data_IF_981917157370
#
_entry.id   IF_981917157370
#
_cell.length_a   1.000
_cell.length_b   1.000
_cell.length_c   1.000
_cell.angle_alpha   90.00
_cell.angle_beta   90.00
_cell.angle_gamma   90.00
#
_symmetry.space_group_name_H-M   'P 1'
#
loop_
_entity.id
_entity.type
_entity.pdbx_description
1 polymer ?
#
# COMPACT_ATOMS: atom_id res chain seq x y z
N UNK A 1 -3.43 8.12 7.32
CA UNK A 1 -3.70 6.88 7.47
C UNK A 1 -4.41 6.83 8.88
N UNK A 2 -3.31 7.30 9.75
CA UNK A 2 -3.27 6.95 11.18
C UNK A 2 -4.32 7.63 11.92
N UNK A 3 -4.66 8.77 11.55
CA UNK A 3 -5.70 10.01 11.70
C UNK A 3 -7.03 9.63 11.57
N UNK A 4 -7.16 9.50 10.14
CA UNK A 4 -8.62 9.07 9.60
C UNK A 4 -9.10 7.69 10.40
N UNK A 5 -7.77 6.84 10.07
CA UNK A 5 -8.81 5.32 10.15
C UNK A 5 -8.57 4.89 11.56
N UNK A 6 -7.42 5.21 12.18
CA UNK A 6 -6.52 4.83 13.19
C UNK A 6 -7.35 5.54 14.66
N UNK A 7 -8.06 7.19 13.87
CA UNK A 7 -8.89 7.77 15.54
C UNK A 7 -10.53 8.53 14.97
N UNK A 8 -9.96 9.11 13.63
CA UNK A 8 -11.76 9.42 13.82
C UNK A 8 -12.83 8.17 13.02
N UNK A 9 -12.43 7.74 12.81
CA UNK A 9 -13.33 5.98 12.45
C UNK A 9 -13.51 5.71 13.49
N UNK A 10 -13.11 5.14 14.34
CA UNK A 10 -13.14 4.69 15.65
C UNK A 10 -14.29 5.70 16.68
N UNK A 11 -13.96 6.69 16.77
CA UNK A 11 -14.37 8.04 17.70
C UNK A 11 -15.95 8.02 17.03
N UNK A 12 -15.96 8.23 15.78
CA UNK A 12 -17.03 8.36 15.11
C UNK A 12 -18.05 7.52 14.88
N UNK A 13 -17.51 5.93 15.34
CA UNK A 13 -18.18 4.84 15.06
C UNK A 13 -18.78 4.45 16.72
N UNK A 14 -18.29 5.51 17.89
CA UNK A 14 -18.19 5.38 19.14
C UNK A 14 -17.54 4.19 19.78
N UNK A 15 -16.38 4.20 19.22
CA UNK A 15 -15.76 3.27 19.90
C UNK A 15 -14.57 4.10 20.18
N UNK A 16 -13.30 3.51 20.89
CA UNK A 16 -12.36 4.17 21.74
C UNK A 16 -11.12 4.44 20.60
N UNK A 17 -9.90 5.29 21.55
CA UNK A 17 -8.77 5.20 20.49
C UNK A 17 -7.41 5.03 21.74
N UNK A 18 -6.75 4.18 21.45
CA UNK A 18 -5.48 4.00 22.32
C UNK A 18 -4.17 4.74 21.37
N UNK A 19 -3.48 5.83 22.59
CA UNK A 19 -2.53 5.86 21.67
C UNK A 19 -0.94 5.59 22.86
N UNK A 20 0.00 5.15 22.03
CA UNK A 20 0.88 4.86 22.35
C UNK A 20 1.93 5.99 22.39
N UNK A 21 2.52 6.54 23.92
CA UNK A 21 2.98 7.98 24.10
C UNK A 21 4.72 7.48 23.60
N UNK A 22 5.59 6.61 22.98
CA UNK A 22 6.76 6.34 22.85
C UNK A 22 6.70 6.69 20.46
N UNK A 23 7.75 7.65 21.11
CA UNK A 23 8.01 8.46 19.58
C UNK A 23 8.52 7.71 18.32
N UNK A 24 9.65 6.62 18.99
CA UNK A 24 9.62 5.41 18.18
C UNK A 24 8.79 4.27 17.95
N UNK A 25 8.33 3.79 16.87
CA UNK A 25 7.52 2.18 16.71
C UNK A 25 8.57 0.96 17.32
N UNK A 26 7.71 0.99 18.48
CA UNK A 26 8.27 -0.92 19.27
C UNK A 26 7.12 -1.37 19.07
N UNK A 27 7.41 -2.65 18.54
CA UNK A 27 6.37 -3.88 17.95
C UNK A 27 6.10 -4.35 19.36
N UNK A 28 7.11 -4.88 20.26
CA UNK A 28 6.17 -5.08 21.85
C UNK A 28 5.67 -4.77 22.76
N UNK A 29 5.95 -3.65 22.01
CA UNK A 29 4.61 -2.49 23.11
C UNK A 29 3.87 -2.50 22.60
N UNK A 30 3.43 -2.28 21.08
CA UNK A 30 2.00 -2.46 20.55
C UNK A 30 1.49 -3.68 20.84
N UNK A 31 1.87 -5.13 21.09
CA UNK A 31 1.09 -6.43 21.62
C UNK A 31 1.08 -6.20 22.90
N UNK A 32 1.74 -5.74 23.81
CA UNK A 32 1.50 -4.93 25.16
C UNK A 32 0.09 -4.55 25.20
N UNK A 33 -0.17 -3.71 24.45
CA UNK A 33 -1.12 -2.75 24.70
C UNK A 33 -2.61 -3.44 23.81
N UNK A 34 -2.14 -4.18 22.79
CA UNK A 34 -3.39 -5.29 22.37
C UNK A 34 -3.90 -6.39 23.69
N UNK A 35 -3.29 -6.52 24.14
CA UNK A 35 -3.48 -7.76 25.15
C UNK A 35 -3.71 -6.79 26.23
N UNK A 36 -3.13 -5.52 26.61
CA UNK A 36 -3.51 -5.24 28.00
C UNK A 36 -4.82 -4.62 27.79
N UNK A 37 -5.03 -3.94 26.74
CA UNK A 37 -6.20 -2.77 26.80
C UNK A 37 -7.59 -3.59 25.60
N UNK A 38 -7.07 -5.02 25.32
CA UNK A 38 -8.16 -5.71 24.29
C UNK A 38 -8.45 -5.21 23.10
N UNK A 39 -7.62 -4.22 22.81
CA UNK A 39 -7.65 -3.81 21.23
C UNK A 39 -8.23 -4.88 20.44
N UNK A 40 -9.30 -3.93 19.35
CA UNK A 40 -9.83 -4.70 18.54
C UNK A 40 -9.62 -4.80 17.26
N UNK A 41 -8.75 -3.56 17.22
CA UNK A 41 -8.34 -3.21 15.24
C UNK A 41 -6.72 -2.52 15.50
N UNK A 42 -6.43 -2.64 14.43
CA UNK A 42 -4.71 -1.87 14.96
C UNK A 42 -4.92 -1.35 13.22
N UNK A 43 -3.98 -0.08 12.74
CA UNK A 43 -4.09 0.83 11.85
C UNK A 43 -2.32 0.92 11.37
N UNK A 44 -2.23 0.15 10.57
CA UNK A 44 -0.53 0.33 9.85
C UNK A 44 -0.07 0.86 8.69
N UNK A 45 1.04 0.62 8.50
CA UNK A 45 1.14 1.22 6.80
C UNK A 45 2.27 0.07 6.40
N UNK A 46 1.81 -0.90 5.78
CA UNK A 46 2.00 -2.06 4.73
C UNK A 46 3.35 -2.65 5.53
N UNK A 47 4.30 -3.45 5.25
CA UNK A 47 5.02 -4.14 5.11
C UNK A 47 5.85 -3.29 6.02
N UNK A 48 6.57 -2.20 6.04
CA UNK A 48 7.01 -1.12 7.51
C UNK A 48 6.86 -1.61 8.61
N UNK A 49 5.44 -1.93 8.72
CA UNK A 49 4.87 -1.63 10.17
C UNK A 49 4.35 -3.42 10.71
N UNK A 50 4.02 -3.75 9.41
CA UNK A 50 3.61 -5.32 9.38
C UNK A 50 4.21 -6.67 9.55
N UNK A 51 5.63 -6.24 9.04
CA UNK A 51 7.27 -7.30 9.22
C UNK A 51 7.42 -7.21 10.32
N UNK A 52 7.92 -6.05 11.36
CA UNK A 52 8.19 -6.15 12.66
C UNK A 52 7.40 -6.59 13.42
N UNK A 53 5.75 -6.17 13.39
CA UNK A 53 5.16 -6.88 14.41
C UNK A 53 4.98 -8.14 14.57
N UNK A 54 5.34 -8.92 13.17
CA UNK A 54 5.12 -10.27 12.74
C UNK A 54 5.92 -10.96 13.15
N UNK A 55 7.75 -10.38 13.20
CA UNK A 55 8.68 -11.21 13.86
C UNK A 55 8.67 -11.28 15.18
N UNK A 56 8.18 -9.97 15.93
CA UNK A 56 8.18 -9.81 17.11
C UNK A 56 7.16 -11.07 17.65
N UNK A 57 5.95 -11.12 17.13
CA UNK A 57 4.74 -12.63 17.41
C UNK A 57 5.98 -13.69 17.17
N UNK A 58 6.94 -13.39 16.20
CA UNK A 58 7.61 -15.00 16.24
C UNK A 58 8.33 -15.29 17.69
N UNK A 59 9.41 -14.29 17.89
CA UNK A 59 10.04 -14.27 19.18
C UNK A 59 9.84 -14.38 20.24
N UNK A 60 8.47 -14.07 20.26
CA UNK A 60 7.57 -14.11 21.82
C UNK A 60 7.66 -15.47 21.56
N UNK A 61 6.97 -15.93 20.84
CA UNK A 61 6.84 -17.45 20.41
C UNK A 61 7.52 -18.61 20.86
N UNK A 62 9.19 -18.00 20.19
CA UNK A 62 10.18 -18.68 20.63
C UNK A 62 10.84 -18.90 22.33
N UNK A 63 10.27 -17.61 23.07
CA UNK A 63 10.95 -17.65 24.10
C UNK A 63 9.73 -18.12 24.96
N UNK A 64 8.86 -18.43 24.48
CA UNK A 64 7.46 -18.85 24.73
C UNK A 64 6.65 -17.84 26.09
N UNK A 65 6.35 -16.89 25.63
CA UNK A 65 6.00 -15.42 26.08
C UNK A 65 4.76 -15.31 24.84
N UNK A 66 4.04 -15.81 24.55
CA UNK A 66 2.89 -15.61 23.50
C UNK A 66 1.93 -14.15 24.09
N UNK A 67 2.09 -13.26 23.47
CA UNK A 67 1.19 -12.11 23.59
C UNK A 67 -0.75 -13.00 23.20
N UNK A 68 -1.05 -12.27 24.21
CA UNK A 68 -3.25 -12.71 23.74
C UNK A 68 -3.86 -11.33 23.63
N UNK A 69 -3.46 -11.86 21.99
CA UNK A 69 -3.95 -10.90 20.87
C UNK A 69 -5.27 -11.55 20.32
N UNK A 70 -6.01 -12.07 21.15
CA UNK A 70 -7.47 -12.93 20.73
C UNK A 70 -7.93 -11.91 20.40
N UNK A 71 -8.54 -10.84 20.91
CA UNK A 71 -9.18 -9.27 20.92
C UNK A 71 -8.96 -9.03 19.24
N UNK A 72 -8.15 -9.16 18.96
CA UNK A 72 -7.51 -8.33 17.77
C UNK A 72 -8.71 -8.87 16.68
N UNK A 73 -9.58 -8.16 15.89
CA UNK A 73 -10.64 -8.54 15.01
C UNK A 73 -10.26 -8.00 13.42
N UNK A 74 -9.40 -6.87 13.41
CA UNK A 74 -8.94 -6.32 12.06
C UNK A 74 -7.84 -5.65 12.09
N UNK A 75 -7.38 -5.35 11.24
CA UNK A 75 -5.57 -4.54 11.41
C UNK A 75 -6.32 -4.14 9.38
N UNK A 76 -6.20 -2.72 9.28
CA UNK A 76 -6.35 -1.53 8.46
C UNK A 76 -4.72 -1.09 8.10
N UNK A 77 -4.48 -1.91 6.53
CA UNK A 77 -3.63 -0.73 6.13
C UNK A 77 -3.39 -0.19 4.80
N UNK A 78 -2.87 1.13 4.93
CA UNK A 78 -3.01 2.18 3.76
C UNK A 78 -1.57 2.35 3.56
N UNK A 79 -1.37 3.40 2.19
CA UNK A 79 -0.20 4.31 1.92
C UNK A 79 1.27 3.46 1.50
N UNK A 80 1.12 2.07 2.23
CA UNK A 80 2.81 1.31 1.32
C UNK A 80 1.75 -0.04 1.25
N UNK A 81 2.59 -0.64 0.16
CA UNK A 81 2.09 -2.05 -0.15
C UNK A 81 2.38 -2.95 1.09
N UNK A 82 1.66 -3.90 0.89
CA UNK A 82 1.51 -5.11 2.27
C UNK A 82 1.44 -6.35 1.49
N UNK A 83 2.19 -6.77 1.51
CA UNK A 83 2.79 -8.17 1.04
C UNK A 83 1.85 -9.38 1.33
N UNK A 84 1.39 -10.66 0.66
CA UNK A 84 0.54 -11.51 0.65
C UNK A 84 1.31 -12.07 1.62
N UNK A 85 2.58 -12.48 2.01
CA UNK A 85 3.34 -13.82 2.63
C UNK A 85 3.16 -13.15 3.82
N UNK A 86 3.36 -11.77 4.44
CA UNK A 86 3.12 -11.17 5.93
C UNK A 86 1.86 -11.50 6.12
N UNK A 87 0.69 -11.39 5.60
CA UNK A 87 -0.65 -11.27 5.74
C UNK A 87 -0.89 -12.61 5.94
N UNK A 88 -0.65 -13.74 5.13
CA UNK A 88 -0.66 -15.26 5.31
C UNK A 88 -0.18 -15.44 7.05
N UNK A 89 1.37 -15.13 7.45
CA UNK A 89 1.56 -15.60 8.65
C UNK A 89 1.10 -14.86 9.68
N UNK A 90 0.76 -13.81 9.57
CA UNK A 90 0.26 -12.90 10.62
C UNK A 90 -1.72 -13.76 10.88
N UNK A 91 -1.94 -13.90 9.74
CA UNK A 91 -3.68 -15.33 10.39
C UNK A 91 -2.96 -16.26 10.85
N UNK A 92 -1.90 -16.64 10.48
CA UNK A 92 -1.27 -17.79 11.54
C UNK A 92 -1.74 -17.93 12.43
N UNK A 93 -1.15 -16.75 13.54
CA UNK A 93 -1.20 -16.24 14.88
C UNK A 93 -2.72 -15.83 15.49
N UNK A 94 -3.40 -15.06 14.80
CA UNK A 94 -4.90 -15.20 14.92
C UNK A 94 -5.95 -15.03 14.06
N UNK A 95 -7.25 -15.12 14.07
CA UNK A 95 -8.02 -14.82 12.51
C UNK A 95 -8.56 -13.71 13.08
N UNK A 96 -8.49 -12.93 11.83
CA UNK A 96 -8.61 -11.52 11.89
C UNK A 96 -9.00 -11.52 10.34
N UNK A 97 -9.66 -10.53 10.18
CA UNK A 97 -9.98 -9.67 8.98
C UNK A 97 -8.64 -8.23 8.70
N UNK A 98 -8.12 -8.29 7.54
CA UNK A 98 -6.80 -7.93 6.90
C UNK A 98 -7.37 -7.21 6.27
N UNK A 99 -7.66 -5.70 6.12
CA UNK A 99 -7.96 -4.58 5.19
C UNK A 99 -6.57 -3.81 4.59
N UNK A 100 -6.27 -4.25 2.96
CA UNK A 100 -5.51 -3.04 2.66
C UNK A 100 -6.46 -1.95 1.96
N UNK A 101 -6.46 -0.65 2.30
CA UNK A 101 -7.22 0.72 2.04
C UNK A 101 -6.37 1.01 0.89
N UNK A 102 -6.83 1.29 -0.28
CA UNK A 102 -6.23 2.05 -1.63
C UNK A 102 -6.90 3.52 -1.31
N UNK A 103 -6.33 4.29 -1.28
CA UNK A 103 -6.99 6.30 -1.42
C UNK A 103 -5.76 6.83 -1.14
N UNK A 104 -6.08 8.16 -0.95
CA UNK A 104 -5.06 9.24 -0.81
C UNK A 104 -6.76 10.23 0.04
N UNK A 105 -5.62 11.71 0.42
CA UNK A 105 -6.50 12.42 1.02
C UNK A 105 -7.60 13.17 0.04
N UNK A 106 -7.43 13.02 -1.27
CA UNK A 106 -8.46 13.37 -2.40
C UNK A 106 -9.51 12.38 -2.22
N UNK A 107 -9.70 11.55 -2.14
CA UNK A 107 -10.45 10.18 -1.74
C UNK A 107 -9.92 8.89 -1.86
N UNK A 108 -11.00 8.08 -1.55
CA UNK A 108 -11.01 6.12 -1.49
C UNK A 108 -11.06 6.14 -2.89
N UNK A 109 -10.05 4.89 -3.06
CA UNK A 109 -10.25 4.58 -4.28
C UNK A 109 -10.78 2.58 -4.67
N UNK A 110 -10.26 2.08 -3.41
CA UNK A 110 -10.44 0.45 -3.13
C UNK A 110 -9.52 0.27 -2.28
N UNK A 111 -10.23 -1.38 -1.81
CA UNK A 111 -9.90 -1.71 -0.83
C UNK A 111 -9.23 -3.52 -1.20
N UNK A 112 -8.87 -3.80 -0.54
CA UNK A 112 -8.16 -5.85 -1.02
C UNK A 112 -8.51 -6.38 0.68
N UNK A 113 -9.12 -7.54 1.05
CA UNK A 113 -9.66 -8.42 2.06
C UNK A 113 -8.70 -8.95 1.72
N UNK A 114 -8.70 -9.55 3.13
CA UNK A 114 -7.79 -10.83 3.01
C UNK A 114 -8.09 -11.36 4.50
N UNK A 115 -8.68 -13.07 4.69
CA UNK A 115 -8.96 -13.80 5.66
C UNK A 115 -8.03 -15.12 5.56
N UNK A 116 -8.55 -16.11 6.81
CA UNK A 116 -8.17 -17.35 6.53
C UNK A 116 -8.58 -17.99 5.40
N UNK A 117 -10.13 -17.26 5.07
CA UNK A 117 -10.75 -17.82 3.73
C UNK A 117 -11.08 -17.19 2.69
N UNK A 118 -10.17 -15.87 2.89
CA UNK A 118 -10.34 -15.43 1.76
C UNK A 118 -9.25 -14.63 1.15
N UNK A 119 -8.29 -15.30 0.07
CA UNK A 119 -6.76 -14.67 -0.17
C UNK A 119 -7.15 -13.46 -1.22
N UNK A 120 -5.96 -12.50 -1.05
CA UNK A 120 -6.09 -11.34 -1.97
C UNK A 120 -4.26 -11.56 -2.60
N UNK A 121 -3.96 -11.44 -3.72
CA UNK A 121 -2.55 -10.87 -4.49
C UNK A 121 -2.14 -9.67 -3.62
N UNK A 122 -0.49 -9.65 -3.47
CA UNK A 122 -0.31 -8.27 -3.23
C UNK A 122 -0.49 -6.82 -4.37
N UNK A 123 -0.32 -5.72 -3.93
CA UNK A 123 -0.93 -4.46 -5.27
C UNK A 123 -2.35 -5.09 -5.97
N UNK A 124 -3.22 -6.15 -5.30
CA UNK A 124 -4.49 -6.16 -6.21
C UNK A 124 -5.72 -6.16 -5.37
N UNK A 125 -6.61 -4.62 -5.98
CA UNK A 125 -7.41 -4.38 -5.04
C UNK A 125 -8.85 -4.63 -6.06
N UNK A 126 -9.83 -4.56 -5.07
CA UNK A 126 -11.40 -4.07 -5.77
C UNK A 126 -11.94 -2.96 -5.71
N UNK A 127 -12.25 -1.91 -6.98
CA UNK A 127 -12.54 -0.59 -6.68
C UNK A 127 -14.08 -0.26 -6.17
N UNK A 128 -13.42 0.98 -5.34
CA UNK A 128 -14.70 1.75 -4.46
C UNK A 128 -15.70 1.91 -5.80
N UNK A 129 -17.43 1.71 -5.50
CA UNK A 129 -18.22 2.45 -6.34
C UNK A 129 -17.83 3.92 -6.87
N UNK A 130 -18.26 4.61 -8.33
CA UNK A 130 -17.97 5.95 -8.33
C UNK A 130 -16.39 5.85 -8.81
N UNK A 131 -15.71 4.98 -9.03
CA UNK A 131 -14.11 4.83 -9.62
C UNK A 131 -14.05 4.47 -10.95
N UNK A 132 -13.13 5.17 -11.48
CA UNK A 132 -12.79 5.27 -12.95
C UNK A 132 -11.78 4.82 -13.38
N UNK A 133 -11.11 4.65 -14.58
CA UNK A 133 -9.75 4.04 -14.95
C UNK A 133 -9.76 4.63 -16.34
N UNK A 134 -9.02 6.23 -16.70
CA UNK A 134 -8.80 6.47 -17.83
C UNK A 134 -7.47 6.60 -18.55
N UNK A 135 -7.55 6.08 -19.91
CA UNK A 135 -6.31 5.94 -20.38
C UNK A 135 -5.72 7.54 -20.67
N UNK A 136 -4.14 7.35 -21.43
CA UNK A 136 -3.26 9.10 -21.66
C UNK A 136 -4.93 9.89 -23.16
N UNK A 137 -5.53 9.48 -23.47
CA UNK A 137 -6.38 9.92 -24.11
C UNK A 137 -7.76 10.07 -23.81
N UNK A 138 -7.88 9.90 -22.60
CA UNK A 138 -9.26 10.17 -21.24
C UNK A 138 -10.26 9.37 -21.71
N UNK A 139 -10.35 8.24 -22.58
CA UNK A 139 -10.88 6.91 -22.69
C UNK A 139 -11.01 5.76 -21.53
N UNK A 140 -12.08 5.23 -20.95
CA UNK A 140 -12.20 4.48 -20.26
C UNK A 140 -11.96 3.48 -20.02
N UNK A 141 -10.90 2.82 -19.37
CA UNK A 141 -10.31 1.48 -19.66
C UNK A 141 -11.25 0.55 -19.09
N UNK A 142 -11.54 -0.83 -19.80
CA UNK A 142 -12.24 -1.41 -19.34
C UNK A 142 -12.03 -2.80 -19.02
N UNK A 143 -12.55 -3.78 -18.07
CA UNK A 143 -12.01 -5.08 -17.25
C UNK A 143 -11.41 -5.76 -18.53
N UNK A 144 -10.24 -6.30 -17.85
CA UNK A 144 -9.37 -7.28 -18.86
C UNK A 144 -8.44 -6.44 -20.16
N UNK A 145 -8.64 -5.02 -20.17
CA UNK A 145 -7.53 -4.16 -21.31
C UNK A 145 -6.22 -4.57 -20.79
N UNK A 146 -5.54 -4.55 -21.64
CA UNK A 146 -3.79 -4.65 -21.31
C UNK A 146 -3.44 -2.44 -20.91
N UNK A 147 -4.18 -2.06 -21.40
CA UNK A 147 -3.84 -0.38 -21.28
C UNK A 147 -4.13 -0.05 -19.82
N UNK A 148 -2.81 0.76 -19.53
CA UNK A 148 -2.60 1.50 -18.03
C UNK A 148 -3.35 2.68 -17.99
N UNK A 149 -3.88 2.84 -16.96
CA UNK A 149 -4.67 4.09 -16.75
C UNK A 149 -4.76 4.50 -15.23
N UNK A 150 -4.74 6.08 -15.50
CA UNK A 150 -5.24 7.08 -14.19
C UNK A 150 -6.42 6.68 -13.23
N UNK A 151 -6.30 6.16 -12.06
CA UNK A 151 -7.51 6.09 -11.06
C UNK A 151 -7.94 7.37 -10.99
N UNK A 152 -9.21 7.51 -11.24
CA UNK A 152 -10.10 8.52 -10.84
C UNK A 152 -11.40 8.21 -9.77
N UNK A 153 -11.41 8.89 -8.69
CA UNK A 153 -12.73 8.48 -7.88
C UNK A 153 -13.93 10.11 -8.01
N UNK A 154 -15.16 9.36 -7.46
CA UNK A 154 -15.85 10.81 -7.48
C UNK A 154 -16.63 10.77 -6.14
N UNK A 155 -17.78 11.23 -6.03
CA UNK A 155 -18.60 11.26 -4.96
C UNK A 155 -17.92 12.47 -3.74
N UNK A 156 -17.69 12.02 -2.83
CA UNK A 156 -17.34 13.22 -1.85
C UNK A 156 -15.93 13.59 -2.15
N UNK A 157 -15.78 14.12 -2.77
CA UNK A 157 -14.17 14.62 -3.20
C UNK A 157 -13.73 16.51 -2.83
N UNK A 158 -12.52 16.65 -2.46
CA UNK A 158 -12.27 18.16 -2.30
C UNK A 158 -12.88 19.21 -3.28
N UNK A 159 -12.66 20.01 -2.80
CA UNK A 159 -12.94 21.05 -3.83
C UNK A 159 -11.57 21.80 -4.44
N UNK A 160 -11.00 21.43 -3.92
CA UNK A 160 -9.23 21.67 -4.01
C UNK A 160 -8.26 22.13 -3.67
N UNK A 161 -7.19 22.08 -3.78
CA UNK A 161 -5.92 22.45 -2.59
C UNK A 161 -5.94 24.07 -2.57
N UNK A 162 -5.72 24.45 -1.30
CA UNK A 162 -5.96 25.61 -0.62
C UNK A 162 -4.61 26.14 -1.06
N UNK A 163 -5.43 27.53 -1.92
CA UNK A 163 -4.37 28.65 -2.77
C UNK A 163 -3.22 27.82 -3.73
N UNK A 164 -3.62 26.38 -4.36
CA UNK A 164 -2.91 26.27 -5.30
C UNK A 164 -4.10 25.76 -6.44
N UNK A 165 -4.21 26.82 -7.14
CA UNK A 165 -5.98 26.16 -8.08
C UNK A 165 -5.23 25.86 -9.56
N UNK A 166 -3.89 25.82 -9.95
CA UNK A 166 -3.58 25.13 -10.86
C UNK A 166 -3.43 23.93 -10.55
N UNK A 167 -2.86 23.03 -9.80
CA UNK A 167 -3.03 21.56 -8.90
C UNK A 167 -4.22 21.10 -8.84
N UNK A 168 -4.71 22.11 -8.40
CA UNK A 168 -6.85 21.74 -7.96
C UNK A 168 -7.29 20.76 -9.32
N UNK A 169 -6.98 22.26 -10.46
CA UNK A 169 -7.61 21.82 -12.08
C UNK A 169 -6.85 20.47 -12.64
N UNK A 170 -5.76 20.49 -12.18
CA UNK A 170 -5.23 19.24 -12.81
C UNK A 170 -5.61 18.04 -12.32
N UNK A 171 -6.22 18.51 -10.79
CA UNK A 171 -6.25 16.74 -10.14
C UNK A 171 -7.41 16.43 -10.20
N UNK A 172 -8.46 17.79 -10.07
CA UNK A 172 -9.70 18.13 -9.78
C UNK A 172 -10.81 18.40 -10.94
N UNK A 173 -11.13 17.16 -11.49
CA UNK A 173 -11.60 16.96 -13.53
C UNK A 173 -12.84 16.68 -13.57
N UNK A 174 -13.47 17.12 -14.23
CA UNK A 174 -14.94 16.75 -14.89
C UNK A 174 -14.51 15.62 -15.93
N UNK A 175 -15.07 14.84 -16.30
CA UNK A 175 -15.83 13.63 -16.87
C UNK A 175 -16.92 12.74 -16.97
N UNK A 176 -17.89 13.03 -17.72
CA UNK A 176 -18.99 13.29 -18.63
C UNK A 176 -19.53 13.71 -17.36
N UNK A 177 -19.72 14.79 -17.02
CA UNK A 177 -20.79 15.70 -16.11
C UNK A 177 -20.60 15.54 -14.73
N UNK A 178 -19.75 14.39 -14.33
CA UNK A 178 -19.02 14.11 -12.55
C UNK A 178 -18.03 14.59 -12.49
N UNK A 179 -17.83 15.16 -11.63
CA UNK A 179 -16.64 15.27 -10.92
C UNK A 179 -15.48 14.31 -10.16
N UNK A 180 -14.48 14.47 -10.57
CA UNK A 180 -13.75 13.24 -10.31
C UNK A 180 -12.01 13.94 -9.57
N UNK A 181 -11.67 12.66 -8.74
CA UNK A 181 -10.14 13.09 -7.97
C UNK A 181 -9.39 12.50 -8.76
N UNK A 182 -8.58 13.05 -9.32
CA UNK A 182 -7.08 11.88 -10.28
C UNK A 182 -5.75 12.50 -9.40
N UNK A 183 -5.36 11.56 -8.49
CA UNK A 183 -4.08 12.35 -7.23
C UNK A 183 -2.95 11.81 -8.46
N UNK A 184 -3.24 11.43 -9.46
CA UNK A 184 -1.49 10.45 -10.11
C UNK A 184 -1.42 8.98 -9.75
N UNK A 185 -2.24 8.28 -9.72
CA UNK A 185 -2.39 6.81 -9.43
C UNK A 185 -2.52 5.76 -10.68
N UNK A 186 -1.59 5.38 -10.97
CA UNK A 186 -1.86 4.38 -11.88
C UNK A 186 -1.93 2.88 -11.82
N UNK A 187 -2.68 1.76 -12.63
CA UNK A 187 -3.20 0.78 -12.49
C UNK A 187 -3.68 0.54 -13.97
N UNK A 188 -3.69 -1.45 -13.88
CA UNK A 188 -4.34 -1.77 -14.78
C UNK A 188 -5.48 -2.79 -14.03
N UNK A 189 -6.20 -3.03 -15.21
CA UNK A 189 -7.56 -3.53 -14.94
C UNK A 189 -7.83 -4.76 -15.25
N UNK A 190 -7.79 -5.97 -14.28
CA UNK A 190 -8.37 -7.25 -14.66
C UNK A 190 -9.20 -7.63 -14.95
N UNK A 191 -9.22 -8.76 -15.84
CA UNK A 191 -10.70 -9.54 -16.28
C UNK A 191 -11.55 -10.02 -15.05
N UNK A 192 -11.33 -9.72 -13.99
CA UNK A 192 -12.12 -10.43 -12.64
C UNK A 192 -12.82 -9.07 -12.43
N UNK A 193 -12.56 -7.88 -12.52
CA UNK A 193 -13.59 -6.71 -12.08
C UNK A 193 -12.08 -5.81 -10.84
N UNK A 194 -10.80 -6.55 -9.86
CA UNK A 194 -10.14 -6.33 -9.67
C UNK A 194 -8.83 -5.32 -10.33
N UNK A 195 -8.19 -4.52 -10.04
CA UNK A 195 -7.14 -3.68 -10.23
C UNK A 195 -6.08 -4.26 -9.90
N UNK A 196 -4.75 -3.96 -10.69
CA UNK A 196 -2.99 -4.00 -10.13
C UNK A 196 -2.75 -2.95 -9.83
N UNK A 197 -3.00 -1.88 -8.67
CA UNK A 197 -2.20 -1.07 -8.58
C UNK A 197 -0.72 -1.17 -9.05
N UNK A 198 -0.04 -0.25 -9.84
CA UNK A 198 1.14 0.29 -10.66
C UNK A 198 1.70 1.05 -9.64
N UNK A 199 1.03 2.31 -9.04
CA UNK A 199 2.42 3.40 -8.69
C UNK A 199 1.30 4.67 -8.78
N UNK A 200 2.67 5.65 -8.18
CA UNK A 200 2.28 7.03 -8.96
C UNK A 200 2.63 7.34 -9.86
N UNK A 201 2.21 8.34 -10.95
CA UNK A 201 3.06 8.51 -11.88
C UNK A 201 4.34 9.33 -11.89
N UNK A 202 4.51 10.13 -10.64
CA UNK A 202 5.20 11.20 -10.46
C UNK A 202 6.50 10.60 -9.84
N UNK A 203 6.65 9.00 -10.04
CA UNK A 203 7.53 8.56 -9.26
C UNK A 203 8.21 7.27 -10.66
N UNK A 204 7.30 7.50 -11.84
CA UNK A 204 7.59 6.60 -12.75
C UNK A 204 8.76 6.84 -13.07
N UNK A 205 9.72 5.72 -13.80
CA UNK A 205 10.93 6.19 -14.49
C UNK A 205 10.70 5.93 -15.55
N UNK A 206 11.27 6.39 -16.92
CA UNK A 206 11.29 6.99 -17.69
C UNK A 206 12.58 6.08 -18.84
N UNK A 207 13.21 5.26 -18.84
CA UNK A 207 14.05 4.73 -19.56
C UNK A 207 13.58 4.04 -20.85
N UNK A 208 14.74 4.80 -22.06
CA UNK A 208 14.70 4.49 -23.76
C UNK A 208 13.22 4.51 -24.03
N UNK A 209 12.56 5.35 -23.06
CA UNK A 209 10.98 5.63 -23.30
C UNK A 209 9.93 4.81 -23.00
N UNK A 210 10.05 3.61 -22.44
CA UNK A 210 9.35 2.89 -21.34
C UNK A 210 9.19 3.52 -20.25
N UNK A 211 8.19 3.08 -19.86
CA UNK A 211 7.72 3.78 -18.00
C UNK A 211 7.85 2.69 -17.56
N UNK A 212 8.78 2.68 -16.41
CA UNK A 212 8.70 1.50 -15.41
C UNK A 212 8.04 1.89 -13.91
N UNK A 213 7.72 1.47 -13.67
CA UNK A 213 6.95 2.04 -11.86
C UNK A 213 7.87 1.52 -10.79
N UNK A 214 8.15 1.90 -9.98
CA UNK A 214 9.43 2.09 -9.07
C UNK A 214 8.51 0.15 -8.17
N UNK A 215 7.45 0.87 -7.82
CA UNK A 215 6.72 -0.62 -7.34
C UNK A 215 6.06 -1.93 -7.36
N UNK A 216 6.37 -1.78 -8.63
CA UNK A 216 6.27 -3.43 -9.55
C UNK A 216 7.45 -3.85 -9.13
N UNK A 217 8.65 -3.16 -9.27
CA UNK A 217 10.35 -3.91 -9.54
C UNK A 217 10.76 -3.90 -8.15
N UNK A 218 10.58 -3.38 -7.05
CA UNK A 218 10.36 -3.54 -5.63
C UNK A 218 9.41 -5.06 -5.75
N UNK A 219 8.83 -5.10 -5.96
CA UNK A 219 7.34 -6.13 -5.93
C UNK A 219 8.61 -7.49 -5.88
N UNK A 220 9.07 -7.36 -7.05
CA UNK A 220 9.49 -8.54 -7.91
C UNK A 220 10.72 -8.67 -7.21
N UNK A 221 11.44 -7.80 -6.80
CA UNK A 221 13.07 -8.19 -6.40
C UNK A 221 12.71 -8.70 -4.72
N UNK A 222 11.93 -7.52 -4.24
CA UNK A 222 10.99 -8.57 -2.43
C UNK A 222 10.78 -9.90 -2.56
N UNK A 223 10.25 -10.61 -3.67
CA UNK A 223 10.44 -12.03 -3.61
C UNK A 223 11.87 -12.97 -3.61
N UNK A 224 12.85 -12.47 -3.64
CA UNK A 224 13.88 -13.36 -3.15
C UNK A 224 13.90 -13.20 -1.93
N UNK A 225 14.55 -14.49 -1.68
CA UNK A 225 14.25 -15.02 0.17
C UNK A 225 15.58 -14.13 1.10
N UNK A 226 16.40 -13.54 0.45
CA UNK A 226 17.58 -12.75 0.92
C UNK A 226 17.32 -11.29 0.83
N UNK A 227 16.34 -11.38 0.17
CA UNK A 227 15.91 -9.28 0.42
C UNK A 227 15.12 -8.80 1.38
N UNK A 228 15.32 -8.18 2.23
CA UNK A 228 14.53 -8.11 3.66
C UNK A 228 13.53 -6.69 3.11
N UNK A 229 14.41 -6.10 2.19
CA UNK A 229 13.47 -4.95 1.70
C UNK A 229 14.12 -4.28 0.34
N UNK A 230 13.64 -3.43 -0.48
CA UNK A 230 14.11 -2.73 -1.80
C UNK A 230 13.31 -1.47 -1.95
N UNK A 231 14.20 -0.16 -2.66
CA UNK A 231 13.60 1.08 -2.54
C UNK A 231 14.35 0.79 -4.59
N UNK A 232 13.46 1.22 -5.40
CA UNK A 232 13.89 1.75 -6.61
C UNK A 232 13.41 3.16 -6.90
N UNK A 233 14.72 3.43 -7.66
CA UNK A 233 15.08 5.15 -8.15
C UNK A 233 15.29 5.11 -9.59
N UNK A 234 15.11 6.17 -10.33
CA UNK A 234 15.42 6.35 -11.49
C UNK A 234 16.85 7.06 -11.12
N UNK A 235 17.95 6.56 -11.96
CA UNK A 235 18.72 7.76 -12.14
C UNK A 235 19.30 8.21 -13.44
N UNK A 236 19.31 9.74 -13.13
CA UNK A 236 19.82 10.27 -14.85
C UNK A 236 20.65 9.47 -15.41
N UNK A 237 21.05 8.97 -16.54
CA UNK A 237 21.49 8.28 -17.70
C UNK A 237 21.48 9.02 -19.05
N UNK A 238 22.87 9.25 -19.44
CA UNK A 238 23.25 9.89 -21.26
C UNK A 238 22.21 8.97 -22.31
N UNK A 239 22.26 7.65 -22.04
CA UNK A 239 21.96 6.81 -23.40
C UNK A 239 20.61 6.65 -23.25
N UNK A 240 19.65 6.51 -21.65
CA UNK A 240 18.19 6.02 -21.40
C UNK A 240 17.55 7.11 -20.94
N UNK A 241 17.64 8.43 -20.27
CA UNK A 241 17.02 9.35 -19.95
C UNK A 241 17.32 9.02 -18.55
N UNK A 242 16.59 7.73 -18.12
CA UNK A 242 17.02 7.50 -16.92
C UNK A 242 17.62 6.20 -16.77
N UNK A 243 18.19 5.57 -15.78
CA UNK A 243 18.27 4.00 -15.59
C UNK A 243 17.64 3.38 -14.01
N UNK A 244 16.89 2.27 -14.21
CA UNK A 244 16.66 2.05 -13.46
C UNK A 244 17.32 1.35 -11.98
N UNK A 245 17.21 1.86 -11.47
CA UNK A 245 18.34 1.41 -9.72
C UNK A 245 17.61 1.09 -8.55
N UNK A 246 18.13 -0.62 -8.26
CA UNK A 246 17.28 -1.19 -6.92
C UNK A 246 18.50 -0.96 -5.89
N UNK A 247 18.12 -0.30 -4.87
CA UNK A 247 18.64 -0.26 -3.63
C UNK A 247 18.03 -0.95 -2.87
N UNK A 248 18.90 -2.59 -2.29
CA UNK A 248 18.32 -3.86 -1.49
C UNK A 248 18.74 -4.22 -0.03
N UNK A 249 17.65 -4.39 0.83
CA UNK A 249 18.41 -4.68 2.20
C UNK A 249 18.83 -5.82 2.11
N UNK A 250 19.64 -6.41 2.72
CA UNK A 250 19.63 -8.04 2.22
C UNK A 250 20.33 -8.36 3.58
N UNK A 251 19.37 -9.79 4.50
CA UNK A 251 20.13 -10.18 5.56
C UNK A 251 20.92 -10.74 5.49
N UNK A 252 21.53 -11.56 4.51
CA UNK A 252 23.19 -11.80 4.72
C UNK A 252 24.58 -10.95 3.61
N UNK A 253 25.73 -10.62 4.60
CA UNK A 253 26.33 -9.81 3.87
C UNK A 253 27.49 -10.44 3.33
N UNK A 254 27.43 -10.82 2.15
CA UNK A 254 27.98 -11.64 1.10
C UNK A 254 27.83 -11.25 -0.32
N UNK A 255 26.82 -10.62 -0.43
CA UNK A 255 27.22 -9.41 -1.41
C UNK A 255 28.27 -9.05 -1.71
N UNK A 256 28.96 -9.08 -2.66
CA UNK A 256 30.66 -8.66 -2.97
C UNK A 256 30.48 -7.51 -3.84
N UNK A 257 30.53 -6.27 -3.73
CA UNK A 257 30.01 -5.00 -4.08
C UNK A 257 30.34 -5.02 -5.84
N UNK A 258 30.82 -6.04 -6.68
CA UNK A 258 30.79 -5.67 -7.71
C UNK A 258 29.95 -6.50 -8.90
N UNK A 259 28.87 -7.22 -8.19
CA UNK A 259 27.75 -7.62 -9.19
C UNK A 259 26.57 -6.93 -8.99
N UNK A 260 26.81 -5.64 -10.35
CA UNK A 260 25.94 -5.28 -11.26
C UNK A 260 25.46 -5.85 -12.25
N UNK A 261 24.08 -6.69 -11.92
CA UNK A 261 23.47 -6.75 -12.80
C UNK A 261 23.61 -5.69 -14.32
N UNK A 262 24.36 -6.22 -15.17
CA UNK A 262 24.45 -5.97 -16.89
C UNK A 262 23.32 -6.24 -17.79
N UNK A 263 22.25 -5.58 -17.85
CA UNK A 263 21.55 -5.98 -18.64
C UNK A 263 21.63 -5.25 -20.39
#
# INVERSE_FOLDING_TARGET
TGMWLGAFLPLLTGGSVITVPNSSFDPDEIWKVVEQQKVTSLVIVGDAFAKPLLESLKDSKNRNEMYDISSLLLIISSGVMWSHEVKQELLEYQDMILIDAMGSSEGGMGSSITSRNMQSSTAQFKLNPGVIILDEDNNLVTPGSKTIGKIGTSGLVPEGYYKDPIKSAETFREFEGVRYSFPGDFAQYNSDGTIKLLGRGSNCINTAGEKVYPEEVEEAVKKHPNVVDCLVIGVTDKKFGERVVAVASVSYTHLRAHETLRY
#
